data_IF_965705082023
#
_entry.id   IF_965705082023
#
_cell.length_a   1.000
_cell.length_b   1.000
_cell.length_c   1.000
_cell.angle_alpha   90.00
_cell.angle_beta   90.00
_cell.angle_gamma   90.00
#
_symmetry.space_group_name_H-M   'P 1'
#
loop_
_entity.id
_entity.type
_entity.pdbx_description
1 polymer ?
#
# COMPACT_ATOMS: atom_id res chain seq x y z
N UNK A 1 21.32 11.68 -12.72
CA UNK A 1 20.40 11.16 -11.96
C UNK A 1 19.36 12.23 -11.64
N UNK A 2 17.70 11.66 -12.11
CA UNK A 2 17.10 12.39 -12.28
C UNK A 2 16.36 12.40 -10.51
N UNK A 3 16.16 13.96 -10.26
CA UNK A 3 15.71 14.52 -8.91
C UNK A 3 14.32 12.90 -8.50
N UNK A 4 14.87 12.64 -7.25
CA UNK A 4 14.03 11.80 -7.12
C UNK A 4 12.21 12.70 -6.50
N UNK A 5 11.38 12.37 -7.18
CA UNK A 5 10.15 13.11 -6.63
C UNK A 5 10.26 13.50 -5.04
N UNK A 6 9.80 14.57 -4.20
CA UNK A 6 9.77 14.41 -3.15
C UNK A 6 8.84 14.27 -2.39
N UNK A 7 8.94 13.70 -1.31
CA UNK A 7 8.54 12.20 -0.86
C UNK A 7 8.13 12.76 0.64
N UNK A 8 6.96 12.25 1.02
CA UNK A 8 6.86 12.73 2.56
C UNK A 8 6.72 10.95 3.50
N UNK A 9 6.70 11.13 4.66
CA UNK A 9 7.08 10.24 5.50
C UNK A 9 5.42 10.47 6.37
N UNK A 10 4.95 8.99 6.23
CA UNK A 10 3.72 8.90 6.99
C UNK A 10 3.63 7.90 8.13
N UNK A 11 3.12 8.01 8.84
CA UNK A 11 2.89 6.73 9.77
C UNK A 11 1.48 6.20 10.05
N UNK A 12 1.38 4.59 9.78
CA UNK A 12 0.18 4.16 9.62
C UNK A 12 -0.06 3.12 10.50
N UNK A 13 -1.14 2.91 11.34
CA UNK A 13 -1.34 1.85 12.19
C UNK A 13 -1.86 0.80 11.22
N UNK A 14 -2.18 -0.62 12.02
CA UNK A 14 -2.69 -1.70 11.08
C UNK A 14 -4.01 -1.48 10.44
N UNK A 15 -5.07 -0.76 11.30
CA UNK A 15 -6.23 -0.63 10.66
C UNK A 15 -6.12 0.39 9.58
N UNK A 16 -5.38 1.33 9.73
CA UNK A 16 -5.48 2.57 8.35
C UNK A 16 -4.68 1.78 7.25
N UNK A 17 -3.86 0.81 6.94
CA UNK A 17 -3.10 0.49 6.39
C UNK A 17 -4.41 -0.48 5.57
N UNK A 18 -5.02 -1.27 6.25
CA UNK A 18 -5.62 -2.06 6.07
C UNK A 18 -7.34 -1.47 5.12
N UNK A 19 -7.28 0.08 5.53
CA UNK A 19 -8.44 1.26 4.90
C UNK A 19 -7.78 1.22 3.58
N UNK A 20 -6.83 1.13 3.47
CA UNK A 20 -5.93 2.05 2.19
C UNK A 20 -5.65 0.68 1.32
N UNK A 21 -5.38 -0.59 2.09
CA UNK A 21 -5.39 -1.56 0.90
C UNK A 21 -6.40 -1.75 0.05
N UNK A 22 -7.79 -1.82 1.39
CA UNK A 22 -9.07 -1.83 0.99
C UNK A 22 -9.52 -1.07 -0.62
N UNK A 23 -9.01 0.35 0.13
CA UNK A 23 -9.53 1.25 -1.25
C UNK A 23 -8.71 1.31 -2.30
N UNK A 24 -7.70 1.17 -2.49
CA UNK A 24 -6.78 1.26 -3.40
C UNK A 24 -7.28 -0.40 -4.45
N UNK A 25 -7.16 -1.22 -3.98
CA UNK A 25 -8.31 -2.69 -4.56
C UNK A 25 -9.34 -1.97 -4.90
N UNK A 26 -10.15 -1.74 -4.18
CA UNK A 26 -11.81 -1.46 -4.57
C UNK A 26 -11.52 -0.60 -6.43
N UNK A 27 -10.83 0.59 -5.89
CA UNK A 27 -10.74 0.91 -7.34
C UNK A 27 -9.82 0.50 -8.53
N UNK A 28 -8.72 -0.26 -8.43
CA UNK A 28 -8.23 -1.11 -9.46
C UNK A 28 -9.11 -2.04 -9.42
N UNK A 29 -10.14 -2.67 -8.84
CA UNK A 29 -10.86 -3.69 -9.37
C UNK A 29 -12.22 -2.96 -10.30
N UNK A 30 -12.21 -1.49 -10.60
CA UNK A 30 -13.31 -0.82 -10.96
C UNK A 30 -12.62 0.15 -12.08
N UNK A 31 -11.52 -0.41 -12.53
CA UNK A 31 -10.65 0.16 -13.25
C UNK A 31 -11.62 0.86 -14.35
N UNK A 32 -11.67 2.00 -15.12
CA UNK A 32 -12.34 2.20 -16.19
C UNK A 32 -11.32 2.31 -17.50
N UNK A 33 -10.15 2.14 -17.32
CA UNK A 33 -9.43 2.24 -18.32
C UNK A 33 -8.69 3.66 -18.77
N UNK A 34 -7.94 4.38 -17.70
CA UNK A 34 -7.83 5.66 -17.94
C UNK A 34 -6.69 5.90 -18.83
N UNK A 35 -6.92 7.46 -19.46
CA UNK A 35 -5.92 7.58 -20.41
C UNK A 35 -4.36 7.21 -20.26
N UNK A 36 -3.87 6.99 -18.65
CA UNK A 36 -2.26 7.02 -18.23
C UNK A 36 -2.25 5.84 -17.58
N UNK A 37 -1.42 5.39 -18.27
CA UNK A 37 -1.26 3.70 -17.67
C UNK A 37 -0.26 4.30 -16.42
N UNK A 38 0.45 5.43 -16.16
CA UNK A 38 1.39 5.85 -14.58
C UNK A 38 0.58 5.38 -13.49
N UNK A 39 -0.94 5.78 -14.22
CA UNK A 39 -1.96 5.93 -12.80
C UNK A 39 -2.48 4.46 -12.34
N UNK A 40 -2.89 3.78 -13.02
CA UNK A 40 -2.75 2.20 -12.67
C UNK A 40 -1.53 1.77 -12.32
N UNK A 41 -0.34 2.22 -12.79
CA UNK A 41 0.75 0.72 -12.45
C UNK A 41 1.06 1.70 -10.64
N UNK A 42 0.93 3.11 -10.65
CA UNK A 42 1.20 3.88 -9.27
C UNK A 42 0.08 3.30 -8.18
N UNK A 43 -0.80 3.10 -8.49
CA UNK A 43 -2.20 2.17 -7.83
C UNK A 43 -1.83 0.83 -7.36
N UNK A 44 -1.15 -0.40 -8.71
CA UNK A 44 -0.62 -1.04 -8.19
C UNK A 44 0.29 -1.23 -6.87
N UNK A 45 1.09 -0.25 -7.58
CA UNK A 45 2.61 -0.12 -6.48
C UNK A 45 2.13 -0.23 -4.75
N UNK A 46 1.15 0.73 -4.99
CA UNK A 46 0.79 1.19 -3.32
C UNK A 46 0.15 0.11 -2.75
N UNK A 47 -0.76 -0.54 -4.05
CA UNK A 47 -1.55 -2.02 -3.19
C UNK A 47 -0.91 -2.85 -3.00
N UNK A 48 0.50 -2.99 -3.36
CA UNK A 48 1.94 -3.92 -3.13
C UNK A 48 2.18 -3.61 -1.83
N UNK A 49 2.03 -2.51 -1.68
CA UNK A 49 3.38 -1.59 -0.51
C UNK A 49 2.54 -1.76 0.72
N UNK A 50 0.98 -2.06 0.58
CA UNK A 50 -0.21 -1.70 2.03
C UNK A 50 -0.30 -3.05 2.55
N UNK A 51 0.05 -4.05 1.39
CA UNK A 51 -0.05 -5.64 1.39
C UNK A 51 0.83 -6.33 1.86
N UNK A 52 2.14 -5.70 1.89
CA UNK A 52 3.55 -5.94 2.16
C UNK A 52 3.05 -5.57 3.78
N UNK A 53 3.07 -3.94 4.34
CA UNK A 53 2.79 -3.78 5.58
C UNK A 53 2.16 -4.61 6.14
N UNK A 54 0.91 -4.74 5.86
CA UNK A 54 0.26 -5.70 6.68
C UNK A 54 0.73 -7.49 7.22
N UNK A 55 1.00 -7.73 5.87
CA UNK A 55 2.27 -8.76 6.37
C UNK A 55 2.99 -8.85 7.58
N UNK A 56 3.96 -7.60 7.37
CA UNK A 56 4.80 -6.93 8.82
C UNK A 56 4.17 -6.99 9.54
N UNK A 57 3.15 -5.95 10.14
CA UNK A 57 2.27 -6.14 11.24
C UNK A 57 1.88 -7.32 11.49
N UNK A 58 1.66 -8.46 10.72
CA UNK A 58 1.30 -9.47 11.56
C UNK A 58 1.90 -10.51 11.96
N UNK A 59 3.17 -10.46 11.02
CA UNK A 59 4.46 -11.33 11.61
C UNK A 59 5.36 -10.98 13.17
N UNK A 60 5.35 -9.36 13.12
CA UNK A 60 5.60 -8.90 14.38
C UNK A 60 4.76 -9.06 15.05
N UNK A 61 3.38 -9.27 15.36
CA UNK A 61 2.46 -10.05 16.47
C UNK A 61 2.51 -10.45 16.43
N UNK A 62 2.74 -11.68 15.46
CA UNK A 62 2.90 -13.57 15.73
C UNK A 62 4.61 -13.73 16.69
N UNK A 63 5.56 -13.09 16.19
CA UNK A 63 6.69 -13.49 16.81
C UNK A 63 6.93 -12.68 18.13
N UNK A 64 6.31 -12.13 18.78
CA UNK A 64 6.18 -11.41 20.31
C UNK A 64 5.51 -12.13 21.09
N UNK A 65 4.57 -13.49 20.77
CA UNK A 65 3.90 -13.97 21.31
C UNK A 65 4.71 -15.41 22.35
N UNK A 66 5.85 -15.48 21.69
CA UNK A 66 6.76 -16.29 21.93
C UNK A 66 8.43 -16.17 22.68
N UNK A 67 8.08 -14.75 23.04
CA UNK A 67 9.02 -14.77 24.40
C UNK A 67 8.67 -14.59 26.02
#
# INVERSE_FOLDING_TARGET
>A
MPEEDPTLQFELNEEAIGLMLKSVSFYLERWPGGPDPGEQEGLIKLKSLFAAALLEYNFNRSGGELT
#
